data_IF_475853798215
#
_entry.id   IF_475853798215
#
_cell.length_a   1.000
_cell.length_b   1.000
_cell.length_c   1.000
_cell.angle_alpha   90.00
_cell.angle_beta   90.00
_cell.angle_gamma   90.00
#
_symmetry.space_group_name_H-M   'P 1'
#
loop_
_entity.id
_entity.type
_entity.pdbx_description
1 polymer ?
#
# COMPACT_ATOMS: atom_id res chain seq x y z
N UNK A 1 16.43 -1.49 14.37
CA UNK A 1 15.77 -1.48 15.80
C UNK A 1 16.43 -3.06 15.77
N UNK A 2 16.39 -3.17 16.79
CA UNK A 2 17.74 -4.31 17.17
C UNK A 2 17.72 -5.57 16.78
N UNK A 3 18.56 -6.35 15.68
CA UNK A 3 18.39 -7.22 15.11
C UNK A 3 17.78 -7.55 13.66
N UNK A 4 17.90 -6.25 13.48
CA UNK A 4 17.20 -5.90 11.98
C UNK A 4 17.73 -4.96 11.33
N UNK A 5 17.83 -5.30 9.90
CA UNK A 5 18.89 -4.81 8.92
C UNK A 5 17.82 -3.77 8.22
N UNK A 6 18.12 -2.13 8.06
CA UNK A 6 17.47 -1.64 7.12
C UNK A 6 17.68 -1.38 5.64
N UNK A 7 16.54 -1.25 4.38
CA UNK A 7 16.72 -0.86 3.26
C UNK A 7 16.23 -0.04 2.89
N UNK A 8 16.46 0.61 1.84
CA UNK A 8 15.86 2.19 1.36
C UNK A 8 15.83 2.44 0.56
N UNK A 9 14.56 2.85 -0.45
CA UNK A 9 15.03 4.17 -1.56
C UNK A 9 14.72 4.87 -1.40
N UNK A 10 15.88 5.88 -1.57
CA UNK A 10 15.40 7.82 -1.23
C UNK A 10 15.06 7.94 -2.42
N UNK A 11 14.24 8.83 -2.23
CA UNK A 11 14.19 10.30 -3.25
C UNK A 11 15.14 11.40 -3.39
N UNK A 12 15.29 11.69 -4.23
CA UNK A 12 16.28 12.97 -4.81
C UNK A 12 16.09 14.03 -3.88
N UNK A 13 14.85 14.37 -3.97
CA UNK A 13 14.55 15.50 -3.20
C UNK A 13 14.65 15.36 -1.59
N UNK A 14 15.37 16.19 -1.28
CA UNK A 14 15.58 16.25 0.27
C UNK A 14 13.83 16.51 1.10
N UNK A 15 14.01 15.59 1.98
CA UNK A 15 12.58 16.03 3.04
C UNK A 15 11.28 15.44 2.32
N UNK A 16 11.74 14.55 1.51
CA UNK A 16 10.59 14.18 0.34
C UNK A 16 10.22 12.67 -0.35
N UNK A 17 9.21 12.27 0.83
CA UNK A 17 8.71 10.53 0.01
C UNK A 17 9.62 9.43 0.87
N UNK A 18 10.35 8.51 -0.15
CA UNK A 18 11.32 7.33 0.58
C UNK A 18 10.25 6.14 0.82
N UNK A 19 10.57 5.16 0.62
CA UNK A 19 10.74 3.62 1.54
C UNK A 19 11.43 2.91 2.16
N UNK A 20 11.33 1.87 2.96
CA UNK A 20 11.81 1.29 3.57
C UNK A 20 11.13 0.10 3.90
N UNK A 21 12.47 -0.99 3.96
CA UNK A 21 12.34 -2.03 4.82
C UNK A 21 13.20 -2.36 5.72
N UNK A 22 12.21 -3.46 6.49
CA UNK A 22 13.14 -3.91 7.74
C UNK A 22 13.40 -5.05 7.81
N UNK A 23 14.31 -5.79 7.72
CA UNK A 23 14.35 -7.31 7.76
C UNK A 23 15.21 -8.19 8.59
N UNK A 24 14.99 -9.54 9.31
CA UNK A 24 15.34 -9.96 9.86
C UNK A 24 16.89 -10.69 9.20
N UNK A 25 16.61 -11.27 8.21
CA UNK A 25 17.15 -12.23 7.71
C UNK A 25 17.41 -10.86 6.17
N UNK A 26 18.53 -11.53 6.39
CA UNK A 26 19.51 -11.14 4.85
C UNK A 26 18.25 -11.48 3.34
N UNK A 27 18.23 -10.32 2.47
CA UNK A 27 17.34 -10.62 1.34
C UNK A 27 18.60 -11.50 0.56
N UNK A 28 18.00 -12.51 -0.60
CA UNK A 28 18.88 -12.70 -1.67
C UNK A 28 19.06 -11.89 -2.90
N UNK A 29 18.10 -10.77 -2.74
CA UNK A 29 17.93 -9.47 -4.18
C UNK A 29 17.62 -8.37 -3.02
N UNK A 30 17.50 -7.10 -3.72
CA UNK A 30 17.37 -5.77 -3.22
C UNK A 30 16.74 -5.60 -4.66
N UNK A 31 15.55 -4.65 -4.89
CA UNK A 31 15.67 -4.01 -6.39
C UNK A 31 14.73 -2.58 -5.62
N UNK A 32 15.25 -1.78 -6.33
CA UNK A 32 15.26 -0.10 -6.00
C UNK A 32 14.89 0.39 -7.12
N UNK A 33 13.26 0.77 -6.68
CA UNK A 33 12.94 1.23 -8.11
C UNK A 33 11.71 0.35 -9.07
N UNK A 34 11.37 0.97 -9.88
CA UNK A 34 10.65 0.21 -11.07
C UNK A 34 11.77 0.44 -12.12
N UNK A 35 12.40 1.27 -12.85
CA UNK A 35 13.70 1.29 -13.91
C UNK A 35 12.71 2.48 -14.03
N UNK A 36 11.88 3.31 -14.25
CA UNK A 36 11.54 4.51 -14.94
C UNK A 36 11.88 5.88 -13.51
N UNK A 37 12.99 6.79 -14.19
CA UNK A 37 13.66 7.62 -14.07
C UNK A 37 12.57 8.03 -13.15
N UNK A 38 11.15 9.17 -13.70
CA UNK A 38 10.76 9.97 -12.79
C UNK A 38 10.04 9.77 -11.95
N UNK A 39 9.79 8.40 -11.57
CA UNK A 39 9.09 7.32 -10.61
C UNK A 39 10.41 7.70 -9.54
N UNK A 40 11.27 6.79 -10.08
CA UNK A 40 12.24 6.52 -9.12
C UNK A 40 13.16 7.25 -8.58
N UNK A 41 13.16 8.66 -8.89
CA UNK A 41 13.60 9.85 -8.66
C UNK A 41 12.57 10.12 -7.25
N UNK A 42 11.78 9.96 -7.14
CA UNK A 42 10.55 10.28 -6.18
C UNK A 42 10.75 8.38 -5.01
N UNK A 43 11.70 7.81 -5.14
CA UNK A 43 12.10 6.79 -3.80
C UNK A 43 10.70 6.31 -3.57
N UNK A 44 9.92 5.75 -4.59
CA UNK A 44 8.39 5.14 -4.23
C UNK A 44 8.29 3.49 -4.13
N UNK A 45 9.51 2.88 -4.33
CA UNK A 45 9.13 1.34 -4.68
C UNK A 45 10.15 0.43 -4.15
N UNK A 46 10.43 -0.18 -3.03
CA UNK A 46 11.80 -1.22 -2.84
C UNK A 46 11.18 -2.80 -2.49
N UNK A 47 12.17 -3.59 -3.19
CA UNK A 47 11.47 -4.97 -3.36
C UNK A 47 12.80 -5.97 -2.69
N UNK A 48 11.79 -6.56 -1.66
CA UNK A 48 13.45 -7.33 -1.25
C UNK A 48 12.99 -9.02 -1.46
N UNK A 49 13.58 -9.81 -2.41
CA UNK A 49 13.45 -11.16 -2.51
C UNK A 49 13.83 -12.02 -0.86
N UNK A 50 12.88 -13.02 -0.52
CA UNK A 50 13.86 -13.98 0.27
C UNK A 50 13.64 -15.44 -0.38
N UNK A 51 14.09 -16.40 -1.02
CA UNK A 51 14.02 -17.33 -1.72
C UNK A 51 12.58 -17.20 -2.66
N UNK A 52 11.33 -17.91 -2.11
CA UNK A 52 10.00 -17.87 -2.42
C UNK A 52 9.25 -16.44 -2.96
N UNK A 53 9.73 -15.84 -1.64
CA UNK A 53 8.74 -14.66 -1.31
C UNK A 53 9.59 -13.23 -1.70
N UNK A 54 8.81 -12.32 -2.30
CA UNK A 54 9.25 -11.26 -2.64
C UNK A 54 8.06 -10.03 -1.87
N UNK A 55 9.06 -9.41 -0.82
CA UNK A 55 8.15 -8.27 0.09
C UNK A 55 8.50 -7.21 -0.69
N UNK A 56 7.84 -6.32 -1.11
CA UNK A 56 7.49 -4.93 -1.24
C UNK A 56 6.54 -4.04 -0.79
N UNK A 57 7.82 -2.83 -0.71
CA UNK A 57 7.15 -1.27 0.33
C UNK A 57 6.94 -0.16 -0.63
N UNK A 58 5.85 0.41 -0.81
CA UNK A 58 5.07 1.15 -1.99
C UNK A 58 4.58 2.44 -0.73
N UNK A 59 4.77 3.78 -1.82
CA UNK A 59 4.10 4.34 -1.73
C UNK A 59 3.86 5.01 -3.08
N UNK A 60 2.46 5.07 -3.19
CA UNK A 60 2.07 5.59 -4.17
C UNK A 60 1.71 7.15 -4.21
N UNK A 61 2.12 7.96 -5.02
CA UNK A 61 1.45 9.58 -4.85
C UNK A 61 0.30 9.61 -4.60
N UNK A 62 0.24 10.40 -3.54
CA UNK A 62 -1.37 11.53 -3.62
C UNK A 62 -1.19 12.34 -4.35
N UNK A 63 -2.98 12.43 -4.96
CA UNK A 63 -3.40 13.78 -5.69
C UNK A 63 -3.94 14.91 -5.05
N UNK A 64 -4.39 14.73 -3.85
CA UNK A 64 -4.78 15.60 -2.87
C UNK A 64 -4.10 17.16 -2.88
N UNK A 65 -3.07 17.42 -3.17
CA UNK A 65 -2.53 18.55 -3.03
C UNK A 65 -3.02 19.60 -4.47
N UNK A 66 -3.17 19.16 -5.51
CA UNK A 66 -3.25 20.01 -6.80
C UNK A 66 -3.46 18.59 -7.65
N UNK A 67 -4.23 19.80 -8.95
CA UNK A 67 -4.58 18.79 -10.05
C UNK A 67 -3.07 18.72 -10.83
N UNK A 68 -2.75 18.97 -11.14
CA UNK A 68 -0.86 18.53 -11.27
C UNK A 68 -0.34 17.09 -10.06
N UNK A 69 -0.84 17.30 -9.17
CA UNK A 69 -0.50 16.08 -8.18
C UNK A 69 -1.48 14.48 -8.62
N UNK A 70 -2.85 15.00 -8.98
CA UNK A 70 -3.79 14.00 -9.29
C UNK A 70 -3.27 13.32 -10.78
N UNK A 71 -2.88 14.27 -11.92
CA UNK A 71 -2.11 13.72 -12.74
C UNK A 71 -0.36 12.51 -12.88
N UNK A 72 -0.25 12.98 -12.13
CA UNK A 72 1.10 12.20 -11.35
C UNK A 72 0.89 11.42 -11.17
N UNK A 73 -0.44 10.94 -10.13
CA UNK A 73 -0.88 10.14 -9.67
C UNK A 73 -1.42 9.13 -10.09
N UNK A 74 -2.28 9.43 -11.67
CA UNK A 74 -2.27 8.38 -12.60
C UNK A 74 -1.66 8.40 -13.42
N UNK A 75 -0.52 8.59 -13.75
CA UNK A 75 0.65 8.31 -14.65
C UNK A 75 1.63 7.21 -14.05
N UNK A 76 1.34 7.75 -12.60
CA UNK A 76 2.08 6.22 -12.08
C UNK A 76 0.92 5.40 -11.89
N UNK A 77 -0.22 5.36 -11.62
CA UNK A 77 -0.96 4.35 -11.79
C UNK A 77 -1.37 3.51 -13.25
N UNK A 78 -1.15 4.17 -14.35
CA UNK A 78 -1.01 3.57 -15.46
C UNK A 78 0.25 2.94 -15.65
N UNK A 79 1.29 3.14 -15.57
CA UNK A 79 3.25 2.83 -15.58
C UNK A 79 2.92 1.59 -14.39
N UNK A 80 2.36 1.65 -13.10
CA UNK A 80 2.53 0.74 -12.02
C UNK A 80 1.78 -0.63 -12.68
N UNK A 81 0.42 -0.28 -13.11
CA UNK A 81 -0.42 -1.17 -13.45
C UNK A 81 -0.02 -2.73 -14.14
N UNK A 82 1.40 -2.39 -15.48
CA UNK A 82 1.27 -3.19 -16.03
C UNK A 82 2.99 -3.95 -15.31
N UNK A 83 3.71 -3.43 -14.56
CA UNK A 83 4.63 -3.95 -13.05
C UNK A 83 3.65 -4.71 -12.56
N UNK A 84 2.52 -4.21 -11.84
CA UNK A 84 2.15 -5.17 -10.91
C UNK A 84 1.74 -6.49 -11.56
N UNK A 85 1.77 -6.79 -12.89
CA UNK A 85 1.16 -8.06 -13.95
C UNK A 85 2.51 -8.78 -14.00
N UNK A 86 3.32 -7.82 -14.18
CA UNK A 86 4.77 -8.83 -14.44
C UNK A 86 5.00 -9.33 -12.80
N UNK A 87 4.81 -8.52 -11.77
CA UNK A 87 4.58 -9.13 -10.69
C UNK A 87 4.54 -10.31 -10.33
N UNK A 88 3.28 -10.45 -11.02
CA UNK A 88 2.02 -11.69 -10.55
C UNK A 88 2.80 -12.70 -11.59
N UNK A 89 3.67 -12.43 -12.16
CA UNK A 89 3.49 -13.74 -13.36
C UNK A 89 5.32 -14.27 -12.98
N UNK A 90 5.66 -13.36 -11.80
CA UNK A 90 6.95 -13.98 -11.73
C UNK A 90 7.50 -15.25 -11.13
N UNK A 91 6.75 -16.24 -10.58
CA UNK A 91 6.52 -17.31 -10.26
C UNK A 91 6.77 -17.39 -8.68
N UNK A 92 7.29 -16.00 -8.13
CA UNK A 92 7.44 -15.82 -7.09
C UNK A 92 5.99 -15.45 -5.91
N UNK A 93 5.81 -15.39 -4.82
CA UNK A 93 4.65 -15.57 -3.60
C UNK A 93 5.08 -13.79 -3.64
N UNK A 94 4.48 -13.12 -3.69
CA UNK A 94 4.61 -11.57 -3.66
C UNK A 94 3.34 -10.84 -2.50
N UNK A 95 4.43 -9.97 -2.01
CA UNK A 95 3.80 -8.85 -0.88
C UNK A 95 3.79 -7.43 -1.20
N UNK A 96 2.97 -6.61 -1.41
CA UNK A 96 3.00 -5.32 -1.85
C UNK A 96 2.14 -4.73 -0.62
N UNK A 97 3.20 -4.17 0.33
CA UNK A 97 2.80 -3.49 1.60
C UNK A 97 3.10 -2.15 1.23
N UNK A 98 2.04 -0.75 1.44
CA UNK A 98 2.62 0.33 1.47
C UNK A 98 1.04 1.37 1.80
N UNK A 99 1.59 2.40 1.30
CA UNK A 99 -0.09 3.49 1.39
C UNK A 99 -0.42 3.66 -0.27
N UNK A 100 -1.09 2.98 -0.77
CA UNK A 100 -1.76 2.86 -1.98
C UNK A 100 -2.84 4.38 -2.24
N UNK A 101 -2.43 5.48 -1.46
CA UNK A 101 -3.70 6.59 -1.33
C UNK A 101 -4.49 6.02 -2.05
N UNK A 102 -5.82 5.53 -2.17
CA UNK A 102 -6.84 5.02 -2.43
C UNK A 102 -7.55 4.09 -2.09
N UNK A 103 -9.27 4.57 -1.18
CA UNK A 103 -9.68 3.67 -0.69
C UNK A 103 -10.37 2.88 -1.85
N UNK A 104 -10.63 1.67 -1.38
CA UNK A 104 -11.31 0.91 -2.82
C UNK A 104 -12.92 1.31 -2.87
N UNK A 105 -14.06 0.91 -1.62
CA UNK A 105 -15.01 0.36 -1.12
C UNK A 105 -16.01 1.49 -0.25
N UNK A 106 -17.03 1.58 -0.42
CA UNK A 106 -18.00 2.70 0.77
C UNK A 106 -17.16 2.48 2.12
N UNK A 107 -17.14 1.44 2.59
CA UNK A 107 -16.86 0.75 3.48
C UNK A 107 -15.29 1.11 3.91
N UNK A 108 -14.56 1.53 3.12
CA UNK A 108 -12.93 2.23 3.28
C UNK A 108 -13.24 3.27 3.99
N UNK A 109 -13.82 4.11 4.05
CA UNK A 109 -13.94 5.69 4.25
C UNK A 109 -15.33 6.17 4.91
N UNK A 110 -15.45 6.89 5.85
CA UNK A 110 -16.41 7.34 6.88
C UNK A 110 -17.41 8.02 5.98
N UNK A 111 -17.16 9.04 4.89
CA UNK A 111 -17.79 9.82 4.45
C UNK A 111 -17.79 9.81 2.43
N UNK A 112 -18.01 8.44 2.03
CA UNK A 112 -17.93 8.30 0.74
C UNK A 112 -18.38 9.06 -0.12
N UNK A 113 -19.91 9.24 0.08
CA UNK A 113 -20.65 10.11 -0.49
C UNK A 113 -19.96 11.37 -1.02
N UNK A 114 -19.07 11.98 -0.09
CA UNK A 114 -18.89 13.39 -0.18
C UNK A 114 -17.24 13.52 -0.86
N UNK A 115 -16.75 12.83 -0.99
CA UNK A 115 -15.85 12.24 -1.26
C UNK A 115 -15.49 11.61 -2.46
N UNK A 116 -16.34 11.36 -3.32
CA UNK A 116 -16.29 10.17 -4.62
C UNK A 116 -16.06 11.76 -5.99
N UNK A 117 -15.40 13.00 -5.25
CA UNK A 117 -14.64 13.74 -5.95
C UNK A 117 -13.49 14.27 -5.45
N UNK A 118 -12.91 13.54 -4.47
CA UNK A 118 -11.94 13.78 -4.30
C UNK A 118 -10.84 12.73 -4.65
N UNK A 119 -9.49 13.19 -4.43
CA UNK A 119 -8.08 12.28 -4.55
C UNK A 119 -8.28 10.91 -3.58
N UNK A 120 -8.29 9.98 -3.77
CA UNK A 120 -8.30 8.88 -2.79
C UNK A 120 -9.90 7.66 -2.91
N UNK A 121 -10.45 8.72 -3.58
CA UNK A 121 -12.10 8.17 -3.62
C UNK A 121 -12.41 8.32 -5.29
N UNK A 122 -11.81 8.45 -5.71
CA UNK A 122 -12.16 9.21 -7.51
C UNK A 122 -12.60 7.53 -8.11
N UNK A 123 -13.83 7.83 -9.13
CA UNK A 123 -14.42 6.95 -9.85
C UNK A 123 -12.82 6.23 -10.74
N UNK A 124 -12.06 6.50 -11.22
CA UNK A 124 -10.95 5.99 -11.82
C UNK A 124 -9.95 5.42 -10.53
N UNK A 125 -9.92 5.63 -9.72
CA UNK A 125 -8.97 5.09 -8.76
C UNK A 125 -9.10 3.98 -7.91
N UNK A 126 -10.71 4.19 -8.11
CA UNK A 126 -11.73 2.90 -7.52
C UNK A 126 -11.62 1.66 -8.71
N UNK A 127 -11.82 2.00 -9.81
CA UNK A 127 -11.82 1.51 -11.06
C UNK A 127 -10.48 0.62 -11.25
N UNK A 128 -9.30 1.43 -10.99
CA UNK A 128 -8.19 1.18 -11.23
C UNK A 128 -7.63 -0.24 -9.94
N UNK A 129 -7.80 -0.33 -8.50
CA UNK A 129 -7.48 -1.09 -7.74
C UNK A 129 -8.22 -2.56 -8.33
N UNK A 130 -10.09 -2.27 -8.19
CA UNK A 130 -11.44 -3.20 -9.19
C UNK A 130 -10.15 -4.17 -10.17
N UNK A 131 -8.79 -3.92 -11.14
CA UNK A 131 -8.60 -4.11 -12.10
C UNK A 131 -7.41 -5.25 -11.85
N UNK A 132 -6.51 -4.76 -10.44
CA UNK A 132 -5.64 -5.41 -9.68
C UNK A 132 -6.48 -6.54 -9.19
N UNK A 133 -7.48 -6.66 -8.93
CA UNK A 133 -7.97 -7.37 -8.31
C UNK A 133 -9.02 -8.56 -8.93
N UNK A 134 -9.78 -7.98 -10.02
CA UNK A 134 -10.77 -8.61 -10.72
C UNK A 134 -10.02 -9.44 -11.82
N UNK A 135 -9.32 -8.41 -12.81
CA UNK A 135 -8.37 -8.84 -14.00
C UNK A 135 -7.29 -9.46 -13.36
N UNK A 136 -6.35 -9.21 -12.98
CA UNK A 136 -4.93 -9.80 -12.46
C UNK A 136 -5.11 -11.04 -11.35
N UNK A 137 -6.10 -10.97 -9.96
CA UNK A 137 -6.18 -11.60 -9.94
C UNK A 137 -5.29 -11.17 -8.08
N UNK A 138 -4.92 -10.19 -7.84
CA UNK A 138 -4.43 -10.03 -6.60
C UNK A 138 -5.35 -9.94 -5.46
N UNK A 139 -4.70 -10.38 -4.05
CA UNK A 139 -5.93 -10.44 -2.95
C UNK A 139 -5.53 -9.03 -2.16
N UNK A 140 -6.87 -8.34 -1.59
CA UNK A 140 -6.52 -7.60 -0.23
C UNK A 140 -6.93 -8.47 0.57
N UNK A 141 -5.80 -8.58 1.24
CA UNK A 141 -5.35 -9.13 2.38
C UNK A 141 -6.07 -9.21 3.69
N UNK A 142 -6.36 -7.62 4.26
CA UNK A 142 -6.95 -7.31 5.06
C UNK A 142 -8.55 -7.69 5.00
N UNK A 143 -9.04 -7.18 3.77
CA UNK A 143 -10.74 -7.65 3.02
C UNK A 143 -10.60 -9.20 3.12
N UNK A 144 -10.15 -9.87 2.78
CA UNK A 144 -9.90 -11.54 3.09
C UNK A 144 -10.45 -11.84 4.17
N UNK A 145 -9.61 -11.23 5.23
CA UNK A 145 -9.45 -11.72 6.49
C UNK A 145 -11.03 -11.48 7.03
N UNK A 146 -11.64 -10.21 6.96
CA UNK A 146 -12.44 -9.36 7.56
C UNK A 146 -13.24 -8.73 6.16
N UNK A 147 -14.16 -9.53 5.60
CA UNK A 147 -15.14 -9.04 4.19
C UNK A 147 -16.12 -8.32 4.58
N UNK A 148 -16.38 -8.43 6.12
CA UNK A 148 -17.79 -7.25 6.43
C UNK A 148 -16.95 -6.00 7.08
N UNK A 149 -15.84 -5.74 6.92
CA UNK A 149 -15.31 -4.65 8.06
C UNK A 149 -15.71 -3.49 7.39
N UNK A 150 -16.14 -2.29 8.82
CA UNK A 150 -16.26 -0.82 8.21
C UNK A 150 -15.68 -0.06 8.42
N UNK A 151 -15.67 0.57 9.72
CA UNK A 151 -14.54 1.62 10.44
C UNK A 151 -13.46 1.00 11.03
N UNK A 152 -13.35 0.00 11.66
CA UNK A 152 -12.66 -0.76 11.84
C UNK A 152 -11.30 -0.54 11.31
N UNK A 153 -11.28 -0.75 9.74
CA UNK A 153 -10.87 -0.98 8.71
C UNK A 153 -9.66 0.60 8.10
N UNK A 154 -9.78 1.57 8.50
CA UNK A 154 -9.47 2.48 8.61
C UNK A 154 -7.94 2.72 9.11
N UNK A 155 -7.16 2.88 8.29
CA UNK A 155 -6.10 3.22 8.47
C UNK A 155 -5.15 4.61 8.49
N UNK A 156 -6.11 5.63 7.60
CA UNK A 156 -5.20 6.99 7.58
C UNK A 156 -6.81 8.18 8.44
N UNK A 157 -6.38 8.92 8.96
CA UNK A 157 -6.94 10.28 9.23
C UNK A 157 -6.39 11.17 9.13
N UNK A 158 -7.01 12.54 8.95
CA UNK A 158 -6.38 13.90 8.77
C UNK A 158 -6.28 14.17 9.91
N UNK A 159 -4.62 15.14 9.79
CA UNK A 159 -4.35 15.91 11.13
C UNK A 159 -5.18 17.13 11.42
N UNK A 160 -6.26 17.22 10.24
CA UNK A 160 -7.16 19.29 10.52
C UNK A 160 -8.28 18.40 11.64
N UNK A 161 -8.86 18.92 12.41
CA UNK A 161 -9.79 18.98 13.52
C UNK A 161 -10.20 18.22 14.13
N UNK A 162 -10.88 17.41 14.05
CA UNK A 162 -11.33 16.30 14.95
C UNK A 162 -11.87 14.93 14.38
N UNK A 163 -10.84 14.64 12.98
CA UNK A 163 -10.83 13.10 12.21
C UNK A 163 -10.46 12.08 13.03
N UNK A 164 -9.87 11.80 13.78
CA UNK A 164 -9.22 11.37 14.85
C UNK A 164 -10.27 10.81 15.84
N UNK A 165 -10.52 11.69 16.58
CA UNK A 165 -11.85 11.44 17.40
C UNK A 165 -12.87 11.04 17.04
N UNK A 166 -13.06 11.89 16.16
CA UNK A 166 -14.38 10.82 15.45
C UNK A 166 -15.06 9.69 14.47
N UNK A 167 -13.55 9.52 14.32
CA UNK A 167 -13.61 8.27 13.35
C UNK A 167 -13.71 8.50 12.06
N UNK A 168 -13.18 9.71 11.52
CA UNK A 168 -13.75 10.13 10.02
C UNK A 168 -12.49 9.60 9.60
N UNK A 169 -11.94 8.28 9.01
CA UNK A 169 -11.30 7.76 8.70
C UNK A 169 -10.97 6.84 6.95
N UNK A 170 -9.85 7.00 6.77
CA UNK A 170 -10.15 5.64 5.04
C UNK A 170 -9.24 5.02 5.38
N UNK A 171 -9.30 3.99 4.77
CA UNK A 171 -8.53 2.40 4.68
C UNK A 171 -7.32 2.83 2.98
N UNK A 172 -5.80 3.52 3.10
CA UNK A 172 -5.37 3.58 2.08
C UNK A 172 -4.16 2.62 2.36
N UNK A 173 -4.01 2.47 3.61
CA UNK A 173 -2.64 1.16 3.38
C UNK A 173 -3.15 -0.08 3.44
N UNK A 174 -2.46 -0.82 2.26
CA UNK A 174 -2.95 -2.59 1.77
C UNK A 174 -1.55 -3.08 2.65
N UNK A 175 -1.77 -4.67 2.00
CA UNK A 175 -1.13 -5.62 2.01
C UNK A 175 -1.72 -6.47 0.50
N UNK A 176 -1.48 -6.28 -0.34
CA UNK A 176 -2.25 -6.78 -1.44
C UNK A 176 -1.22 -7.57 -1.98
N UNK A 177 -1.27 -9.33 -2.11
CA UNK A 177 -0.89 -10.44 -2.03
C UNK A 177 -1.30 -11.26 -3.02
N UNK A 178 0.11 -11.96 -3.73
CA UNK A 178 -0.73 -13.32 -4.71
C UNK A 178 -1.61 -14.07 -3.93
N UNK A 179 -2.25 -15.17 -4.57
CA UNK A 179 -3.48 -16.16 -4.04
C UNK A 179 -2.54 -16.85 -3.35
N UNK A 180 -1.10 -17.29 -3.37
CA UNK A 180 -0.97 -18.59 -2.35
C UNK A 180 -0.39 -17.81 -1.06
N UNK A 181 0.46 -16.76 -1.41
CA UNK A 181 0.50 -16.25 -0.13
C UNK A 181 -0.75 -15.44 0.68
N UNK A 182 -1.99 -14.93 0.06
CA UNK A 182 -2.63 -14.66 0.96
C UNK A 182 -3.71 -16.01 1.76
N UNK A 183 -3.39 -16.97 1.03
CA UNK A 183 -4.22 -18.22 1.78
C UNK A 183 -3.44 -18.53 2.73
N UNK A 184 -2.02 -17.93 3.39
CA UNK A 184 -1.35 -18.33 4.77
C UNK A 184 -1.68 -17.43 5.42
N UNK A 185 -2.70 -16.28 5.11
CA UNK A 185 -2.91 -15.13 6.03
C UNK A 185 -3.63 -15.43 7.29
N UNK A 186 -3.27 -15.48 8.09
CA UNK A 186 -3.71 -15.66 9.86
C UNK A 186 -5.08 -14.62 10.60
N UNK A 187 -4.47 -13.08 10.32
CA UNK A 187 -5.05 -12.07 10.96
C UNK A 187 -4.12 -10.89 10.78
N UNK A 188 -5.19 -9.89 10.53
CA UNK A 188 -5.11 -8.92 10.00
C UNK A 188 -5.53 -7.81 11.14
N UNK A 189 -4.49 -6.98 11.41
CA UNK A 189 -4.97 -5.65 12.53
C UNK A 189 -4.38 -4.35 12.25
N UNK A 190 -5.04 -3.37 12.51
CA UNK A 190 -4.53 -2.01 12.13
C UNK A 190 -4.51 -1.35 13.71
N UNK A 191 -3.01 -1.09 14.02
CA UNK A 191 -2.43 -0.84 15.20
C UNK A 191 -3.24 0.76 15.80
N UNK A 192 -3.91 1.17 16.90
CA UNK A 192 -4.64 2.01 17.08
C UNK A 192 -4.27 2.72 18.40
N UNK A 193 -3.71 1.61 19.21
CA UNK A 193 -3.22 2.23 20.83
C UNK A 193 -2.49 3.13 20.39
N UNK A 194 -1.53 3.69 20.01
CA UNK A 194 -0.41 4.60 20.41
C UNK A 194 -0.41 5.17 18.92
N UNK A 195 -0.01 6.59 18.47
CA UNK A 195 -0.62 7.28 17.19
C UNK A 195 1.28 7.81 16.86
N UNK A 196 1.41 7.23 15.71
CA UNK A 196 2.97 7.21 15.34
C UNK A 196 2.88 8.65 14.23
N UNK A 197 1.94 8.44 13.04
CA UNK A 197 1.94 9.17 12.24
C UNK A 197 -0.17 9.56 12.39
N UNK A 198 -0.32 9.99 10.81
CA UNK A 198 -1.37 9.95 10.66
C UNK A 198 -2.36 8.78 9.71
N UNK A 199 -1.25 8.06 9.69
CA UNK A 199 -1.81 6.51 9.81
C UNK A 199 -1.41 5.62 10.36
N UNK A 200 -1.99 4.21 10.66
CA UNK A 200 -2.01 3.38 11.59
C UNK A 200 -1.30 2.23 11.15
N UNK A 201 -0.02 1.61 12.03
CA UNK A 201 -0.12 0.50 11.16
C UNK A 201 -0.84 -0.64 11.09
N UNK A 202 -0.59 -1.15 9.53
CA UNK A 202 -1.22 -2.66 9.51
C UNK A 202 -0.38 -3.33 9.52
N UNK A 203 -1.06 -4.67 10.58
CA UNK A 203 -0.16 -5.74 10.72
C UNK A 203 -1.00 -6.89 10.31
N UNK A 204 -0.29 -7.67 9.40
CA UNK A 204 -0.73 -9.12 8.78
C UNK A 204 0.00 -10.22 9.12
N UNK A 205 -0.36 -11.42 10.05
CA UNK A 205 0.46 -12.27 10.59
C UNK A 205 0.52 -13.44 9.61
N UNK A 206 1.17 -14.03 8.53
CA UNK A 206 1.18 -15.28 7.42
C UNK A 206 1.78 -16.58 8.24
N UNK A 207 1.29 -17.57 7.85
CA UNK A 207 1.59 -19.07 8.02
C UNK A 207 2.63 -19.30 6.83
N UNK A 208 3.81 -18.85 7.00
CA UNK A 208 4.48 -18.79 5.74
C UNK A 208 6.32 -18.67 6.45
N UNK A 209 6.70 -19.89 5.70
CA UNK A 209 8.13 -19.58 6.04
C UNK A 209 8.84 -19.34 5.53
N UNK A 210 9.87 -18.14 5.81
CA UNK A 210 10.95 -17.68 4.94
C UNK A 210 12.18 -18.68 4.99
#
# INVERSE_FOLDING_TARGET
PAGMKGWFHHAEKKGYSGVGIYSRREPDRVVEGLGIADIDAEGRFLQLDFGKLSVVSLYLPSGSSSEERQQVKFEFMDRFLPHMDMLYQSGQEVVVCGDWNIAHREADLRNWKSNQKNSGFLPEERAWLSRLFDEQGWIDVYRRLHPDATDACYTWWSNRGQAWAKNVGWRLDYQIATPGLADAARAATVYKEQRFSDHAPLTVDYDWVL
#
